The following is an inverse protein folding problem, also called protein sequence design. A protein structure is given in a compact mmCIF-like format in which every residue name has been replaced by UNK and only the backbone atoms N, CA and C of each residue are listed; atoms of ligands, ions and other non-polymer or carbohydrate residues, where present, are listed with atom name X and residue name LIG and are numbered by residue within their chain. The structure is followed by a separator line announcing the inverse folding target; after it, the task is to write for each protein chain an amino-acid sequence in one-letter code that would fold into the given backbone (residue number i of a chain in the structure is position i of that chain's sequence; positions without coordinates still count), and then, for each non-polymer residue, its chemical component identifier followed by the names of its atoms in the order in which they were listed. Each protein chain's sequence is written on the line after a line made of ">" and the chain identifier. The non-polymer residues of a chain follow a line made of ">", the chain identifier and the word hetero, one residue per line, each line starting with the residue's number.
data_IF_441536556107
#
_entry.id   IF_441536556107
#
_cell.length_a   1.000
_cell.length_b   1.000
_cell.length_c   1.000
_cell.angle_alpha   90.00
_cell.angle_beta   90.00
_cell.angle_gamma   90.00
#
_symmetry.space_group_name_H-M   'P 1'
#
loop_
_entity.id
_entity.type
_entity.pdbx_description
1 polymer ?
#
# COMPACT_ATOMS: atom_id res chain seq x y z
N UNK A 1 7.80 9.75 -0.67
CA UNK A 1 7.61 8.42 -0.43
C UNK A 1 8.93 7.42 -0.58
N UNK A 2 9.61 7.56 -1.17
CA UNK A 2 11.00 6.76 -1.56
C UNK A 2 12.06 7.28 -0.44
N UNK A 3 12.03 7.86 0.70
CA UNK A 3 12.87 7.95 1.21
C UNK A 3 13.32 7.47 2.66
N UNK A 4 12.56 6.11 2.92
CA UNK A 4 13.06 5.59 4.33
C UNK A 4 12.19 6.21 5.42
N UNK A 5 11.36 6.91 5.57
CA UNK A 5 11.30 7.99 6.59
C UNK A 5 10.60 7.36 7.92
N UNK A 6 10.05 6.05 7.81
CA UNK A 6 9.43 5.53 8.72
C UNK A 6 10.35 3.81 8.39
N UNK A 7 9.88 3.32 10.35
CA UNK A 7 10.94 2.24 10.29
C UNK A 7 10.15 1.23 9.21
N UNK A 8 10.75 0.23 8.75
CA UNK A 8 12.53 0.06 9.39
C UNK A 8 13.02 1.04 8.49
N UNK A 9 13.28 2.10 7.92
CA UNK A 9 13.52 3.28 7.05
C UNK A 9 14.39 3.04 6.38
N UNK A 10 14.24 2.12 5.36
CA UNK A 10 15.07 1.68 3.98
C UNK A 10 14.87 2.08 2.90
N UNK A 11 15.66 2.22 1.99
CA UNK A 11 15.49 3.29 1.08
C UNK A 11 16.97 2.96 -0.34
N UNK A 12 16.92 3.25 -1.47
CA UNK A 12 17.49 3.58 -2.45
C UNK A 12 18.33 4.83 -2.26
N UNK A 13 19.81 5.36 -2.56
CA UNK A 13 20.02 6.30 -2.83
C UNK A 13 19.53 6.23 -4.53
N UNK A 14 19.70 8.25 -4.60
CA UNK A 14 19.69 9.11 -4.01
C UNK A 14 18.44 9.77 -3.00
N UNK A 15 17.51 9.20 -3.31
CA UNK A 15 16.10 9.18 -2.52
C UNK A 15 16.25 9.89 -0.92
N UNK A 16 16.96 9.09 -0.58
CA UNK A 16 17.38 8.94 1.64
C UNK A 16 19.05 8.48 1.67
N UNK A 17 19.49 9.09 3.33
CA UNK A 17 20.47 8.43 3.57
C UNK A 17 20.57 7.03 4.29
N UNK A 18 19.40 6.11 3.46
CA UNK A 18 19.16 4.58 4.28
C UNK A 18 20.69 3.71 3.85
N UNK A 19 20.65 3.00 5.19
CA UNK A 19 21.88 2.33 4.96
C UNK A 19 21.65 0.81 4.00
N UNK A 20 20.33 0.55 3.67
CA UNK A 20 19.90 -0.52 2.96
C UNK A 20 18.42 -0.53 2.58
N UNK A 21 18.61 -0.63 1.38
CA UNK A 21 16.87 -0.97 0.72
C UNK A 21 16.67 -0.95 -0.33
N UNK A 22 15.70 -0.92 -1.64
CA UNK A 22 15.75 -0.53 -2.53
C UNK A 22 14.43 -0.05 -3.09
N UNK A 23 14.22 1.13 -3.01
CA UNK A 23 12.89 1.86 -3.01
C UNK A 23 12.38 2.06 -4.61
N UNK A 24 12.99 0.90 -5.52
CA UNK A 24 12.14 0.19 -7.02
C UNK A 24 11.06 -1.06 -6.69
N UNK A 25 11.78 -1.81 -5.71
CA UNK A 25 11.15 -2.99 -5.58
C UNK A 25 10.58 -3.23 -4.11
N UNK A 26 11.35 -2.74 -2.96
CA UNK A 26 10.81 -3.22 -1.51
C UNK A 26 9.30 -2.51 -1.08
N UNK A 27 9.13 -1.25 -1.90
CA UNK A 27 7.61 -1.57 -1.40
C UNK A 27 6.44 -1.94 -2.38
N UNK A 28 6.91 -2.90 -3.59
CA UNK A 28 6.15 -3.57 -4.08
C UNK A 28 6.01 -5.03 -3.16
N UNK A 29 6.49 -5.44 -2.89
CA UNK A 29 7.14 -6.92 -2.28
C UNK A 29 6.10 -6.66 -0.25
N UNK A 30 6.33 -5.34 -0.02
CA UNK A 30 5.95 -4.83 1.28
C UNK A 30 4.47 -4.99 1.26
N UNK A 31 3.90 -4.30 -0.04
CA UNK A 31 2.46 -4.45 -0.46
C UNK A 31 2.20 -5.97 -0.66
N UNK A 32 2.62 -6.37 -1.62
CA UNK A 32 2.15 -7.78 -1.82
C UNK A 32 2.42 -8.49 -0.78
N UNK A 33 2.62 -8.70 0.09
CA UNK A 33 2.54 -9.62 1.45
C UNK A 33 1.81 -8.99 2.36
N UNK A 34 1.23 -7.44 2.47
CA UNK A 34 0.35 -7.49 3.67
C UNK A 34 -0.83 -7.56 2.46
N UNK A 35 -0.91 -7.86 1.23
CA UNK A 35 -2.48 -8.48 0.61
C UNK A 35 -2.70 -9.65 1.15
N UNK A 36 -1.62 -10.60 1.11
CA UNK A 36 -0.84 -11.68 1.06
C UNK A 36 -1.76 -12.23 2.34
N UNK A 37 -1.32 -11.62 3.56
CA UNK A 37 -1.78 -11.36 4.96
C UNK A 37 -2.97 -11.25 5.14
N UNK A 38 -3.22 -10.21 4.66
CA UNK A 38 -5.20 -10.15 5.10
C UNK A 38 -5.47 -11.03 4.50
N UNK A 39 -5.73 -11.30 3.31
CA UNK A 39 -6.37 -12.51 2.05
C UNK A 39 -6.36 -13.88 3.29
N UNK A 40 -5.41 -14.18 3.83
CA UNK A 40 -5.15 -15.17 4.69
C UNK A 40 -6.18 -14.92 6.30
N UNK A 41 -6.12 -13.57 6.99
CA UNK A 41 -6.92 -13.11 7.98
C UNK A 41 -7.66 -13.41 7.72
N UNK A 42 -8.70 -12.70 6.59
CA UNK A 42 -9.78 -12.75 6.56
C UNK A 42 -10.81 -14.78 5.76
N UNK A 43 -9.72 -14.94 5.25
CA UNK A 43 -10.12 -16.38 5.23
C UNK A 43 -10.12 -17.44 6.20
N UNK A 44 -9.43 -17.23 7.38
CA UNK A 44 -9.34 -17.67 8.49
C UNK A 44 -10.73 -16.89 9.38
N UNK A 45 -10.80 -15.77 9.42
CA UNK A 45 -12.26 -15.03 10.04
C UNK A 45 -13.16 -15.82 9.27
N UNK A 46 -13.66 -15.65 8.01
CA UNK A 46 -14.93 -16.41 7.49
C UNK A 46 -14.88 -17.70 8.00
N UNK A 47 -14.00 -18.55 7.97
CA UNK A 47 -14.17 -20.04 8.14
C UNK A 47 -14.03 -19.92 9.80
N UNK A 48 -13.38 -19.59 10.66
CA UNK A 48 -13.37 -20.28 12.08
C UNK A 48 -14.68 -19.33 13.09
N UNK A 49 -14.36 -18.01 12.45
CA UNK A 49 -15.29 -16.82 13.34
C UNK A 49 -16.33 -16.31 13.20
N UNK A 50 -16.68 -16.14 12.18
CA UNK A 50 -17.46 -15.43 11.29
C UNK A 50 -19.29 -15.99 11.73
N UNK A 51 -19.31 -17.05 11.76
CA UNK A 51 -20.78 -17.97 12.13
C UNK A 51 -20.61 -17.18 13.63
N UNK A 52 -20.07 -17.40 14.82
CA UNK A 52 -20.18 -17.18 15.82
C UNK A 52 -19.79 -15.70 16.63
N UNK A 53 -19.35 -15.10 16.06
CA UNK A 53 -19.00 -13.49 16.00
C UNK A 53 -19.80 -12.62 15.49
N UNK A 54 -20.69 -12.95 14.43
CA UNK A 54 -21.35 -12.21 13.68
C UNK A 54 -20.58 -11.04 12.97
N UNK A 55 -19.43 -10.70 13.00
CA UNK A 55 -18.76 -9.26 12.85
C UNK A 55 -18.54 -9.32 11.26
N UNK A 56 -17.58 -8.16 10.79
CA UNK A 56 -17.56 -7.76 10.11
C UNK A 56 -15.14 -7.85 9.54
N UNK A 57 -15.26 -8.12 8.70
CA UNK A 57 -13.49 -7.83 8.47
C UNK A 57 -13.63 -7.12 7.22
N UNK A 58 -12.36 -6.09 7.18
CA UNK A 58 -11.98 -5.75 5.89
C UNK A 58 -10.69 -4.63 6.02
N UNK A 59 -10.43 -4.28 5.01
CA UNK A 59 -9.33 -3.83 5.26
C UNK A 59 -9.32 -1.96 5.00
N UNK A 60 -8.20 -1.39 5.53
CA UNK A 60 -8.23 0.70 5.87
C UNK A 60 -7.03 0.61 4.64
N UNK A 61 -7.50 1.97 4.01
CA UNK A 61 -6.33 2.25 2.66
C UNK A 61 -6.73 3.64 2.98
N UNK A 62 -5.58 4.33 3.07
CA UNK A 62 -5.29 5.80 3.17
C UNK A 62 -5.35 6.17 1.50
N UNK A 63 -6.52 6.98 1.06
CA UNK A 63 -5.99 7.84 -0.58
C UNK A 63 -5.76 8.98 -0.32
N UNK A 64 -5.36 9.51 -1.17
CA UNK A 64 -5.97 10.75 -1.58
C UNK A 64 -6.64 11.43 -3.00
N UNK A 65 -7.57 12.65 -3.07
CA UNK A 65 -8.27 12.62 -4.08
C UNK A 65 -7.21 13.66 -5.30
N UNK A 66 -7.36 12.97 -6.46
CA UNK A 66 -6.81 13.86 -6.92
C UNK A 66 -7.58 14.77 -8.49
N UNK A 67 -7.27 15.83 -8.32
CA UNK A 67 -7.43 16.37 -9.86
C UNK A 67 -6.37 16.67 -11.00
N UNK A 68 -7.13 16.83 -12.25
CA UNK A 68 -5.68 17.52 -13.25
C UNK A 68 -5.67 18.28 -13.06
N UNK A 69 -4.24 19.02 -13.54
CA UNK A 69 -3.63 20.67 -13.59
C UNK A 69 -4.48 21.59 -14.53
N UNK A 70 -4.48 20.51 -15.61
CA UNK A 70 -5.25 21.20 -16.63
C UNK A 70 -6.54 20.40 -17.75
N UNK A 71 -7.18 20.57 -18.59
CA UNK A 71 -7.92 19.86 -19.45
C UNK A 71 -6.86 18.83 -20.54
N UNK A 72 -5.71 19.16 -20.37
CA UNK A 72 -5.02 18.38 -21.00
C UNK A 72 -5.27 17.07 -20.75
N UNK A 73 -5.01 16.34 -22.04
CA UNK A 73 -5.63 14.43 -21.67
C UNK A 73 -4.41 13.80 -20.85
N UNK A 74 -3.20 14.66 -21.09
CA UNK A 74 -2.09 14.28 -20.10
C UNK A 74 -2.02 14.18 -18.89
N UNK A 75 -2.95 14.96 -18.20
CA UNK A 75 -3.16 15.34 -17.04
C UNK A 75 -4.40 14.96 -16.38
N UNK A 76 -5.19 14.39 -16.96
CA UNK A 76 -6.45 14.24 -16.91
C UNK A 76 -6.42 12.35 -16.64
N UNK A 77 -5.21 11.52 -17.38
CA UNK A 77 -5.25 10.39 -17.20
C UNK A 77 -3.93 10.33 -16.04
N UNK A 78 -3.50 11.51 -15.79
CA UNK A 78 -2.24 11.74 -14.64
C UNK A 78 -3.02 11.70 -12.99
N UNK A 79 -4.30 11.99 -13.15
CA UNK A 79 -5.29 11.92 -12.12
C UNK A 79 -5.49 10.50 -11.68
N UNK A 80 -6.05 9.77 -12.88
CA UNK A 80 -6.75 8.87 -12.48
C UNK A 80 -5.43 7.22 -12.66
N UNK A 81 -4.04 7.51 -12.89
CA UNK A 81 -3.10 6.52 -12.53
C UNK A 81 -2.43 6.41 -11.66
#
# INVERSE_FOLDING_TARGET
>A
HLQGKFPPSRCSLPYGNCSHGNSETEPFIAAHNTILAHAKAVHIYRTKYQEEQRGIIGIVVQTAWFEPISDSIADIEAAER
#
